data_IF_377610507588
#
_entry.id   IF_377610507588
#
_cell.length_a   1.000
_cell.length_b   1.000
_cell.length_c   1.000
_cell.angle_alpha   90.00
_cell.angle_beta   90.00
_cell.angle_gamma   90.00
#
_symmetry.space_group_name_H-M   'P 1'
#
loop_
_entity.id
_entity.type
_entity.pdbx_description
1 polymer ?
#
# COMPACT_ATOMS: atom_id res chain seq x y z
N UNK A 1 4.50 -7.85 23.67
CA UNK A 1 2.77 -7.34 23.85
C UNK A 1 2.61 -7.59 22.36
N UNK A 2 1.17 -7.21 21.97
CA UNK A 2 0.89 -7.48 21.00
C UNK A 2 0.90 -5.80 20.19
N UNK A 3 1.15 -5.70 19.01
CA UNK A 3 0.81 -4.04 18.64
C UNK A 3 -0.98 -3.96 18.25
N UNK A 4 -1.31 -3.12 18.79
CA UNK A 4 -3.61 -3.16 18.46
C UNK A 4 -2.61 -1.30 18.04
N UNK A 5 -3.53 -1.47 16.75
CA UNK A 5 -4.14 -0.81 15.53
C UNK A 5 -5.09 0.13 15.94
N UNK A 6 -5.15 0.86 16.84
CA UNK A 6 -6.99 1.84 17.05
C UNK A 6 -7.64 2.19 15.51
N UNK A 7 -8.22 2.10 15.05
CA UNK A 7 -9.01 2.75 13.85
C UNK A 7 -10.01 3.30 14.06
N UNK A 8 -10.19 5.07 14.10
CA UNK A 8 -10.91 5.83 14.25
C UNK A 8 -12.46 5.63 13.31
N UNK A 9 -13.24 5.09 13.64
CA UNK A 9 -14.88 5.92 13.35
C UNK A 9 -15.47 6.89 14.65
N UNK A 10 -16.79 6.79 13.64
CA UNK A 10 -17.75 8.01 14.20
C UNK A 10 -17.77 9.23 13.15
N UNK A 11 -17.27 9.43 12.30
CA UNK A 11 -17.60 10.68 10.91
C UNK A 11 -17.21 10.07 9.56
N UNK A 12 -17.85 8.72 9.43
CA UNK A 12 -17.90 8.15 8.27
C UNK A 12 -16.53 7.37 7.77
N UNK A 13 -15.63 7.34 8.54
CA UNK A 13 -14.62 6.78 7.87
C UNK A 13 -14.49 5.19 7.63
N UNK A 14 -13.53 4.93 6.91
CA UNK A 14 -13.51 3.28 6.50
C UNK A 14 -13.38 2.36 7.96
N UNK A 15 -14.35 1.59 7.76
CA UNK A 15 -14.53 0.52 8.75
C UNK A 15 -13.94 -0.97 8.42
N UNK A 16 -13.11 -1.44 9.83
CA UNK A 16 -12.86 -2.64 9.59
C UNK A 16 -13.76 -4.03 9.96
N UNK A 17 -15.05 -3.63 9.96
CA UNK A 17 -16.08 -4.16 10.08
C UNK A 17 -16.66 -3.88 8.49
N UNK A 18 -16.54 -3.55 7.39
CA UNK A 18 -17.30 -3.16 6.58
C UNK A 18 -16.82 -4.20 5.44
N UNK A 19 -17.73 -5.19 4.88
CA UNK A 19 -17.18 -6.02 3.87
C UNK A 19 -17.45 -5.12 2.65
N UNK A 20 -17.76 -4.19 2.14
CA UNK A 20 -18.14 -3.67 1.14
C UNK A 20 -16.68 -3.54 0.13
N UNK A 21 -17.03 -3.12 -0.92
CA UNK A 21 -15.62 -2.62 -1.72
C UNK A 21 -14.89 -1.92 -1.45
N UNK A 22 -15.30 -1.08 -0.70
CA UNK A 22 -14.21 0.58 0.15
C UNK A 22 -14.40 0.12 1.55
N UNK A 23 -14.49 -0.56 2.21
CA UNK A 23 -14.57 -1.24 3.99
C UNK A 23 -12.90 -2.15 3.65
N UNK A 24 -12.43 -2.08 4.86
CA UNK A 24 -11.43 -2.67 5.26
C UNK A 24 -11.35 -4.02 6.15
N UNK A 25 -12.38 -4.80 5.95
CA UNK A 25 -12.09 -5.75 6.33
C UNK A 25 -11.08 -7.15 6.12
N UNK A 26 -11.19 -7.25 4.81
CA UNK A 26 -9.85 -7.60 4.72
C UNK A 26 -8.45 -6.93 4.93
N UNK A 27 -8.11 -5.74 5.64
CA UNK A 27 -6.68 -5.73 6.04
C UNK A 27 -7.07 -5.89 7.44
N UNK A 28 -7.86 -6.02 8.03
CA UNK A 28 -8.09 -6.16 9.60
C UNK A 28 -8.51 -8.35 9.70
N UNK A 29 -8.74 -8.97 8.42
CA UNK A 29 -8.30 -10.55 8.02
C UNK A 29 -7.26 -10.78 7.89
N UNK A 30 -6.48 -10.21 7.07
CA UNK A 30 -5.33 -10.58 5.98
C UNK A 30 -4.26 -9.88 6.76
N UNK A 31 -4.57 -8.59 7.60
CA UNK A 31 -2.99 -7.91 7.98
C UNK A 31 -2.79 -7.98 9.64
N UNK A 32 -4.22 -8.02 10.03
CA UNK A 32 -4.16 -7.64 11.72
C UNK A 32 -4.25 -8.90 12.09
N UNK A 33 -4.83 -9.52 11.28
CA UNK A 33 -5.83 -10.85 12.30
C UNK A 33 -5.10 -11.91 11.29
N UNK A 34 -4.21 -12.21 10.65
CA UNK A 34 -4.15 -13.52 9.64
C UNK A 34 -3.35 -14.48 10.15
N UNK A 35 -3.16 -14.50 11.31
CA UNK A 35 -2.53 -15.69 12.41
C UNK A 35 -2.56 -15.29 13.19
N UNK A 36 -3.75 -15.53 14.03
CA UNK A 36 -4.01 -16.06 15.53
C UNK A 36 -3.21 -17.18 15.96
N UNK A 37 -3.22 -18.25 14.99
CA UNK A 37 -2.31 -19.61 15.33
C UNK A 37 -0.49 -19.34 15.36
N UNK A 38 -0.38 -17.92 15.17
CA UNK A 38 1.26 -17.75 15.47
C UNK A 38 1.28 -16.77 16.42
N UNK A 39 0.39 -16.21 17.01
CA UNK A 39 0.08 -15.61 18.26
C UNK A 39 0.98 -14.42 18.38
N UNK A 40 1.22 -14.12 17.12
CA UNK A 40 2.52 -12.38 17.18
C UNK A 40 1.78 -11.73 15.81
N UNK A 41 0.34 -11.33 16.21
CA UNK A 41 -0.51 -10.51 15.13
C UNK A 41 -0.66 -9.10 15.40
N UNK A 42 -0.29 -8.13 14.66
CA UNK A 42 -0.93 -6.88 14.52
C UNK A 42 -2.59 -6.73 15.08
N UNK A 43 -3.15 -6.55 15.88
CA UNK A 43 -4.69 -6.25 16.02
C UNK A 43 -5.80 -4.73 15.76
N UNK A 44 -6.75 -4.96 15.05
CA UNK A 44 -7.30 -3.96 14.58
C UNK A 44 -8.73 -3.54 16.00
N UNK A 45 -8.82 -2.93 16.60
CA UNK A 45 -10.00 -1.91 16.69
C UNK A 45 -10.78 -0.53 16.46
N UNK A 46 -11.50 -0.53 16.64
CA UNK A 46 -12.50 0.24 16.34
C UNK A 46 -12.18 1.42 17.24
N UNK A 47 -12.07 2.65 17.62
CA UNK A 47 -12.38 3.64 18.70
C UNK A 47 -12.99 4.88 17.91
N UNK A 48 -13.78 5.44 18.86
CA UNK A 48 -13.96 7.06 18.44
C UNK A 48 -12.87 8.03 19.27
N UNK A 49 -13.32 8.91 18.92
CA UNK A 49 -12.06 10.29 19.37
C UNK A 49 -13.23 10.92 20.25
N UNK A 50 -14.16 10.44 20.70
CA UNK A 50 -14.91 11.33 22.10
C UNK A 50 -14.21 11.00 22.87
N UNK A 51 -13.53 10.26 23.46
CA UNK A 51 -12.96 10.11 24.68
C UNK A 51 -11.37 9.75 24.11
N UNK A 52 -10.51 10.83 25.03
CA UNK A 52 -9.10 10.08 25.10
C UNK A 52 -8.45 8.70 24.80
N UNK A 53 -7.61 9.09 23.41
CA UNK A 53 -6.91 7.73 22.77
C UNK A 53 -6.07 6.88 23.93
N UNK A 54 -6.35 5.56 24.09
CA UNK A 54 -5.97 4.88 25.02
C UNK A 54 -4.71 4.84 25.01
N UNK A 55 -3.57 4.98 26.47
CA UNK A 55 -2.15 4.82 26.32
C UNK A 55 -1.36 3.23 25.33
N UNK A 56 -2.44 2.55 25.50
CA UNK A 56 -1.94 0.90 24.99
C UNK A 56 -2.10 1.22 23.24
N UNK A 57 -2.46 1.99 23.18
CA UNK A 57 -2.73 2.28 21.38
C UNK A 57 -1.34 2.78 20.69
N UNK A 58 -0.57 2.34 19.87
CA UNK A 58 0.96 3.03 19.13
C UNK A 58 0.51 3.75 17.74
N UNK A 59 -0.22 2.74 17.12
CA UNK A 59 -0.75 3.65 15.67
C UNK A 59 -2.36 3.90 15.78
N UNK A 60 -2.43 4.92 15.52
CA UNK A 60 -4.04 4.94 14.73
C UNK A 60 -4.27 5.04 13.35
N UNK A 61 -4.86 4.37 12.70
CA UNK A 61 -5.71 5.17 11.65
C UNK A 61 -6.55 5.95 11.12
N UNK A 62 -6.47 6.29 10.57
CA UNK A 62 -8.03 7.63 10.14
C UNK A 62 -7.74 7.24 8.73
N UNK A 63 -9.24 7.34 8.29
CA UNK A 63 -9.59 6.46 6.82
C UNK A 63 -10.28 7.53 6.72
N UNK A 64 -10.23 8.45 5.25
CA UNK A 64 -10.94 8.72 4.62
C UNK A 64 -12.90 9.56 5.70
N UNK A 65 -12.25 10.55 6.60
CA UNK A 65 -13.48 10.78 6.94
C UNK A 65 -14.14 11.55 6.38
N UNK A 66 -15.92 11.70 6.58
CA UNK A 66 -16.74 12.22 6.03
C UNK A 66 -17.30 13.37 6.60
N UNK A 67 -17.38 13.82 8.08
CA UNK A 67 -17.34 14.62 9.01
C UNK A 67 -16.60 15.34 9.52
N UNK A 68 -16.46 16.34 9.65
CA UNK A 68 -15.30 17.10 10.42
C UNK A 68 -15.61 16.36 12.14
N UNK A 69 -14.36 16.68 12.78
CA UNK A 69 -14.10 16.14 13.98
C UNK A 69 -14.25 17.90 14.63
N UNK A 70 -15.26 17.51 16.22
CA UNK A 70 -15.24 18.69 17.34
C UNK A 70 -14.03 18.81 17.46
N UNK A 71 -13.68 20.50 18.17
CA UNK A 71 -12.42 20.72 19.03
C UNK A 71 -11.93 20.05 19.97
N UNK A 72 -12.77 19.38 20.92
CA UNK A 72 -12.87 18.09 21.60
C UNK A 72 -12.07 16.89 21.31
N UNK A 73 -12.53 16.07 19.93
CA UNK A 73 -11.67 14.97 19.56
C UNK A 73 -10.41 15.39 18.63
N UNK A 74 -10.63 16.65 18.35
CA UNK A 74 -9.37 17.39 17.70
C UNK A 74 -7.98 17.58 19.05
N UNK A 75 -8.61 17.67 20.72
CA UNK A 75 -7.83 18.12 21.24
C UNK A 75 -7.56 16.16 21.95
N UNK A 76 -8.39 15.49 21.90
CA UNK A 76 -7.52 14.11 21.71
C UNK A 76 -6.86 13.47 20.86
N UNK A 77 -6.80 13.85 20.04
CA UNK A 77 -5.63 13.81 18.62
C UNK A 77 -4.53 14.31 18.89
N UNK A 78 -4.74 15.70 19.50
CA UNK A 78 -3.47 16.49 19.48
C UNK A 78 -2.59 15.81 20.55
N UNK A 79 -3.61 15.50 21.89
CA UNK A 79 -2.50 14.69 23.08
C UNK A 79 -1.84 13.19 22.51
N UNK A 80 -2.39 12.79 21.67
CA UNK A 80 -1.93 11.49 21.12
C UNK A 80 -0.85 11.94 20.41
N UNK A 81 -1.04 12.54 19.72
CA UNK A 81 0.45 13.16 18.69
C UNK A 81 1.10 13.45 19.40
N UNK A 82 1.05 14.53 20.13
CA UNK A 82 2.02 15.31 21.21
C UNK A 82 2.70 14.09 22.12
N UNK A 83 2.00 12.86 22.50
CA UNK A 83 3.22 11.97 23.67
C UNK A 83 3.60 11.39 22.35
N UNK A 84 3.92 11.00 21.51
CA UNK A 84 4.52 10.58 20.06
C UNK A 84 3.57 9.02 19.55
N UNK A 85 2.77 9.10 19.40
CA UNK A 85 1.36 8.53 18.93
C UNK A 85 1.93 8.35 17.70
N UNK A 86 2.44 7.02 16.78
CA UNK A 86 2.50 7.14 15.54
C UNK A 86 0.83 6.98 15.00
N UNK A 87 0.66 7.78 13.57
CA UNK A 87 -0.48 8.18 12.76
C UNK A 87 -0.18 7.48 11.36
N UNK A 88 -1.44 6.92 10.61
CA UNK A 88 -1.76 6.55 9.58
C UNK A 88 -3.25 7.01 9.06
N UNK A 89 -2.84 8.57 8.18
CA UNK A 89 -4.22 9.44 7.52
C UNK A 89 -3.92 9.15 6.01
N UNK A 90 -5.63 8.12 5.82
CA UNK A 90 -5.55 7.86 4.13
C UNK A 90 -6.63 9.26 3.96
N UNK A 91 -6.66 10.25 2.89
CA UNK A 91 -7.37 11.12 2.47
C UNK A 91 -7.96 10.99 1.16
N UNK A 92 -8.89 11.43 0.59
CA UNK A 92 -9.82 11.53 -0.58
C UNK A 92 -9.98 13.18 -1.06
N UNK A 93 -9.70 13.20 -2.30
CA UNK A 93 -9.99 14.61 -3.13
C UNK A 93 -11.36 15.14 -2.44
N UNK A 94 -12.51 14.35 -2.30
CA UNK A 94 -14.07 14.63 -2.22
C UNK A 94 -13.99 15.15 -0.71
N UNK A 95 -13.09 14.87 0.30
CA UNK A 95 -13.08 15.18 1.29
C UNK A 95 -12.23 16.39 1.91
N UNK A 96 -11.54 17.08 1.03
CA UNK A 96 -10.60 17.51 1.53
C UNK A 96 -10.98 18.70 2.69
N UNK A 97 -11.92 19.86 2.41
CA UNK A 97 -12.22 20.46 3.47
C UNK A 97 -12.46 19.66 5.12
N UNK A 98 -12.87 18.86 5.08
CA UNK A 98 -12.87 17.68 6.20
C UNK A 98 -11.75 17.56 6.77
N UNK A 99 -10.57 16.96 5.87
CA UNK A 99 -9.25 16.36 6.21
C UNK A 99 -8.39 17.70 6.73
N UNK A 100 -8.74 18.86 5.80
CA UNK A 100 -7.54 19.62 6.26
C UNK A 100 -7.15 20.14 7.21
N UNK A 101 -8.37 20.54 7.93
CA UNK A 101 -7.50 20.67 9.74
C UNK A 101 -6.73 19.57 10.49
N UNK A 102 -6.80 18.51 9.54
CA UNK A 102 -5.75 17.48 10.46
C UNK A 102 -4.55 17.38 9.43
N UNK A 103 -4.26 17.59 8.48
CA UNK A 103 -3.22 17.92 7.54
C UNK A 103 -2.43 18.97 7.76
N UNK A 104 -3.02 20.74 8.57
CA UNK A 104 -2.51 21.40 9.05
C UNK A 104 -1.43 20.95 10.34
N UNK A 105 -2.18 20.06 11.04
CA UNK A 105 -1.12 19.83 12.16
C UNK A 105 0.25 19.05 11.72
N UNK A 106 0.34 19.03 10.30
CA UNK A 106 1.95 18.30 10.12
C UNK A 106 2.42 19.44 8.75
N UNK A 107 1.64 20.25 8.55
CA UNK A 107 2.10 21.47 7.29
C UNK A 107 1.57 20.96 6.24
N UNK A 108 0.65 20.23 6.03
CA UNK A 108 0.17 19.50 4.83
C UNK A 108 -0.68 19.65 4.55
N UNK A 109 -1.14 19.81 3.14
CA UNK A 109 -2.08 20.25 2.16
C UNK A 109 -2.52 19.33 1.04
N UNK A 110 -3.62 19.37 0.65
CA UNK A 110 -3.58 18.54 -0.60
C UNK A 110 -3.95 19.71 -1.77
N UNK A 111 -3.68 18.71 -3.08
CA UNK A 111 -3.85 19.53 -4.04
C UNK A 111 -5.80 19.95 -4.61
N UNK A 112 -5.72 20.94 -5.40
CA UNK A 112 -7.35 20.61 -5.63
C UNK A 112 -7.19 19.57 -6.70
N UNK A 113 -8.66 18.97 -6.76
CA UNK A 113 -8.48 18.12 -8.20
C UNK A 113 -7.84 16.39 -7.41
N UNK A 114 -8.24 15.74 -8.25
CA UNK A 114 -7.42 14.18 -8.65
C UNK A 114 -6.34 14.21 -9.55
N UNK A 115 -5.31 13.40 -9.33
CA UNK A 115 -4.46 13.29 -10.14
C UNK A 115 -4.58 11.99 -11.44
N UNK A 116 -4.20 12.12 -12.61
CA UNK A 116 -4.42 11.50 -13.52
C UNK A 116 -2.90 11.44 -14.47
N UNK A 117 -3.25 10.01 -15.05
CA UNK A 117 -2.33 9.70 -16.13
C UNK A 117 -2.54 9.17 -17.33
N UNK A 118 -1.86 9.41 -18.30
CA UNK A 118 -2.55 8.49 -19.54
C UNK A 118 -2.52 6.94 -19.49
N UNK A 119 -4.28 7.21 -19.79
CA UNK A 119 -4.53 5.82 -19.46
C UNK A 119 -3.71 4.34 -20.47
N UNK A 120 -3.39 3.47 -19.61
CA UNK A 120 -2.41 2.21 -20.41
C UNK A 120 -3.68 1.00 -20.67
N UNK A 121 -3.86 0.93 -19.35
CA UNK A 121 -4.79 -0.14 -18.98
C UNK A 121 -5.92 0.27 -18.40
N UNK A 122 -5.98 1.42 -17.42
CA UNK A 122 -7.07 1.38 -16.60
C UNK A 122 -7.52 3.07 -17.15
N UNK A 123 -8.26 3.78 -16.04
CA UNK A 123 -8.89 4.64 -16.21
C UNK A 123 -8.00 5.88 -16.41
N UNK A 124 -7.86 7.07 -16.51
CA UNK A 124 -6.97 8.11 -16.39
C UNK A 124 -6.66 8.50 -14.90
N UNK A 125 -7.53 7.97 -14.21
CA UNK A 125 -7.40 8.77 -12.72
C UNK A 125 -7.09 7.40 -11.90
N UNK A 126 -6.33 6.38 -12.48
CA UNK A 126 -6.02 5.28 -11.56
C UNK A 126 -4.44 5.25 -11.75
N UNK A 127 -3.62 6.07 -10.86
CA UNK A 127 -2.20 6.56 -10.88
C UNK A 127 -1.36 5.72 -10.40
N UNK A 128 -0.60 5.33 -11.03
CA UNK A 128 0.61 4.73 -10.73
C UNK A 128 1.89 5.26 -10.08
N UNK A 129 1.76 5.50 -8.41
CA UNK A 129 2.85 6.27 -7.49
C UNK A 129 3.94 5.06 -7.13
N UNK A 130 4.97 6.05 -7.65
CA UNK A 130 6.44 5.23 -7.42
C UNK A 130 7.22 5.69 -6.32
N UNK A 131 7.74 4.33 -5.69
CA UNK A 131 8.70 5.13 -4.38
C UNK A 131 9.76 6.03 -5.17
N UNK A 132 10.20 6.62 -4.46
CA UNK A 132 10.86 7.68 -4.39
C UNK A 132 12.26 7.12 -3.91
N UNK A 133 14.01 7.87 -3.85
CA UNK A 133 14.94 7.04 -3.82
C UNK A 133 14.75 7.35 -1.91
N UNK A 134 14.23 8.33 -1.29
CA UNK A 134 14.15 8.92 -0.20
C UNK A 134 13.08 7.67 0.44
N UNK A 135 11.91 7.42 0.09
CA UNK A 135 10.72 6.70 0.33
C UNK A 135 11.42 5.10 0.60
N UNK A 136 12.13 4.27 -0.22
CA UNK A 136 12.78 3.39 -0.14
C UNK A 136 13.95 3.32 0.38
N UNK A 137 14.90 4.60 1.07
CA UNK A 137 15.58 4.13 1.66
C UNK A 137 14.48 4.11 3.63
N UNK A 138 13.17 4.63 3.88
CA UNK A 138 12.82 4.37 4.63
C UNK A 138 12.69 2.98 5.29
N UNK A 139 12.60 2.14 4.27
CA UNK A 139 12.19 1.00 4.80
C UNK A 139 13.37 0.12 4.22
N UNK A 140 14.91 0.35 4.54
CA UNK A 140 16.11 -0.26 4.05
C UNK A 140 16.14 -1.30 4.69
N UNK A 141 16.95 -2.17 4.73
CA UNK A 141 17.45 -3.89 5.21
C UNK A 141 16.65 -4.84 5.33
N UNK A 142 15.11 -4.64 4.38
CA UNK A 142 14.43 -5.96 4.21
C UNK A 142 14.28 -6.42 3.07
N UNK A 143 14.23 -7.42 2.63
CA UNK A 143 13.97 -8.15 1.15
C UNK A 143 12.64 -8.19 1.29
N UNK A 144 12.05 -7.66 0.76
CA UNK A 144 10.52 -7.63 0.38
C UNK A 144 10.29 -8.95 -0.75
N UNK A 145 9.61 -9.90 -0.23
CA UNK A 145 9.93 -10.68 -1.44
C UNK A 145 8.41 -10.67 -2.92
N UNK A 146 8.04 -9.47 -2.42
CA UNK A 146 6.98 -9.27 -4.07
C UNK A 146 7.64 -8.31 -4.54
N UNK A 147 8.73 -7.60 -4.89
CA UNK A 147 9.11 -6.63 -5.63
C UNK A 147 8.22 -5.30 -5.62
N UNK A 148 7.95 -5.10 -4.58
CA UNK A 148 7.03 -3.56 -4.76
C UNK A 148 7.54 -2.70 -5.05
N UNK A 149 7.49 -1.45 -6.29
CA UNK A 149 7.81 -1.10 -6.74
C UNK A 149 6.82 0.36 -6.91
N UNK A 150 5.43 0.19 -7.08
CA UNK A 150 4.70 1.14 -6.86
C UNK A 150 3.53 0.86 -6.27
N UNK A 151 2.52 1.82 -6.36
CA UNK A 151 1.16 1.71 -5.83
C UNK A 151 0.15 2.00 -6.95
N UNK A 152 -0.39 1.33 -7.72
CA UNK A 152 -1.83 2.34 -7.86
C UNK A 152 -2.75 2.55 -7.78
N UNK A 153 -3.09 3.96 -7.50
CA UNK A 153 -4.01 4.32 -6.28
C UNK A 153 -5.18 5.08 -7.49
N UNK A 154 -6.57 4.68 -7.07
CA UNK A 154 -7.41 4.89 -7.78
C UNK A 154 -8.12 6.54 -7.61
N UNK A 155 -8.01 7.16 -7.83
CA UNK A 155 -8.71 8.99 -7.91
C UNK A 155 -7.92 9.52 -6.58
N UNK A 156 -6.34 9.46 -6.54
CA UNK A 156 -5.46 9.59 -5.43
C UNK A 156 -5.46 11.23 -5.68
N UNK A 157 -5.67 11.90 -4.80
CA UNK A 157 -4.97 13.76 -4.51
C UNK A 157 -3.22 13.38 -3.98
N UNK A 158 -2.82 14.43 -4.87
CA UNK A 158 -1.54 15.15 -4.64
C UNK A 158 -1.59 15.75 -2.61
N UNK A 159 -0.43 15.56 -2.16
CA UNK A 159 -0.18 15.98 -1.04
C UNK A 159 1.21 17.14 -1.42
N UNK A 160 1.13 18.87 -0.86
CA UNK A 160 2.33 19.42 -0.96
C UNK A 160 2.32 19.77 0.70
N UNK A 161 3.81 19.79 0.95
CA UNK A 161 4.10 20.43 1.89
C UNK A 161 4.34 22.14 2.25
N UNK A 162 3.53 22.73 2.69
CA UNK A 162 2.97 24.43 2.54
C UNK A 162 3.50 24.94 3.95
N UNK A 163 3.93 24.22 4.90
CA UNK A 163 4.30 24.78 6.60
C UNK A 163 5.56 23.79 6.64
N UNK A 164 5.45 24.79 7.75
CA UNK A 164 6.94 24.39 9.19
C UNK A 164 6.19 22.91 10.27
N UNK A 165 7.22 22.13 10.32
CA UNK A 165 6.44 21.50 11.12
C UNK A 165 7.85 20.50 12.00
N UNK A 166 7.70 20.54 13.31
CA UNK A 166 8.75 19.63 13.60
C UNK A 166 9.40 18.58 13.53
N UNK A 167 8.38 18.09 12.62
CA UNK A 167 8.77 16.69 11.36
C UNK A 167 9.90 16.89 10.17
N UNK A 168 10.66 15.77 10.21
CA UNK A 168 11.18 15.32 8.61
C UNK A 168 10.23 15.27 7.75
N UNK A 169 9.89 15.90 7.02
CA UNK A 169 8.87 15.39 5.90
C UNK A 169 9.74 14.50 4.77
N UNK A 170 9.44 13.33 4.09
CA UNK A 170 9.68 12.56 3.26
C UNK A 170 8.90 11.91 2.23
N UNK A 171 9.13 12.58 0.90
CA UNK A 171 8.23 12.05 -0.02
C UNK A 171 8.20 10.61 -0.61
N UNK A 172 7.18 9.53 0.28
CA UNK A 172 7.92 8.81 0.25
C UNK A 172 7.33 8.16 -1.57
N UNK A 173 6.14 8.39 -2.22
CA UNK A 173 5.76 8.05 -3.77
C UNK A 173 5.29 8.80 -4.31
N UNK A 174 5.77 8.99 -5.97
CA UNK A 174 5.24 9.80 -6.45
C UNK A 174 4.87 9.46 -7.51
N UNK A 175 3.57 10.35 -8.25
CA UNK A 175 3.47 10.33 -9.25
C UNK A 175 4.13 10.43 -11.11
N UNK A 176 3.78 9.82 -12.12
CA UNK A 176 5.15 10.03 -13.11
C UNK A 176 4.97 11.86 -13.23
N UNK A 177 6.15 11.84 -14.33
CA UNK A 177 6.59 12.92 -14.74
C UNK A 177 5.41 13.69 -15.80
N UNK A 178 5.00 12.41 -16.30
CA UNK A 178 3.48 13.28 -17.16
C UNK A 178 2.30 13.27 -16.80
N UNK A 179 2.18 12.59 -15.69
CA UNK A 179 1.09 12.99 -15.24
C UNK A 179 0.49 14.60 -14.44
N UNK A 180 -1.03 14.61 -14.25
CA UNK A 180 -1.77 15.87 -14.03
C UNK A 180 -2.74 15.83 -13.13
N UNK A 181 -2.87 17.20 -12.09
CA UNK A 181 -3.81 16.79 -11.40
C UNK A 181 -5.03 17.36 -12.43
N UNK A 182 -6.54 17.07 -12.36
CA UNK A 182 -7.71 17.39 -12.97
C UNK A 182 -8.73 17.92 -12.23
N UNK A 183 -9.54 19.12 -12.04
CA UNK A 183 -10.03 19.75 -11.12
C UNK A 183 -11.60 19.61 -11.53
N UNK A 184 -11.93 19.72 -10.89
CA UNK A 184 -13.82 19.73 -10.99
C UNK A 184 -14.11 18.00 -11.24
N UNK A 185 -15.84 17.71 -11.58
CA UNK A 185 -16.12 16.75 -11.96
C UNK A 185 -15.77 16.45 -13.48
N UNK A 186 -15.34 15.38 -13.73
CA UNK A 186 -14.95 14.47 -14.72
C UNK A 186 -15.48 13.95 -15.11
N UNK A 187 -16.00 13.44 -15.89
CA UNK A 187 -16.04 12.14 -16.57
C UNK A 187 -14.89 11.08 -16.75
N UNK A 188 -14.31 10.12 -16.27
CA UNK A 188 -13.09 9.53 -16.58
C UNK A 188 -13.70 8.62 -17.71
N UNK A 189 -14.53 8.07 -18.20
CA UNK A 189 -14.88 7.52 -19.13
C UNK A 189 -15.28 7.92 -20.78
N UNK A 190 -15.66 9.01 -21.03
CA UNK A 190 -16.41 9.84 -22.16
C UNK A 190 -15.73 11.17 -22.05
N UNK A 191 -15.41 11.15 -20.84
CA UNK A 191 -15.49 13.16 -20.70
C UNK A 191 -13.76 13.41 -21.23
N UNK A 192 -13.32 14.89 -21.67
CA UNK A 192 -12.06 15.35 -22.03
C UNK A 192 -11.22 15.60 -20.68
N UNK A 193 -9.88 14.67 -20.29
CA UNK A 193 -9.22 14.02 -19.29
C UNK A 193 -8.22 15.15 -20.00
N UNK A 194 -7.82 15.37 -20.71
CA UNK A 194 -6.71 16.49 -20.98
C UNK A 194 -6.12 17.56 -19.94
N UNK A 195 -5.21 18.07 -19.59
CA UNK A 195 -5.09 19.08 -18.49
C UNK A 195 -5.42 20.12 -19.55
N UNK A 196 -5.96 21.15 -18.47
CA UNK A 196 -6.72 22.48 -18.72
C UNK A 196 -5.64 23.69 -17.99
N UNK A 197 -4.76 23.87 -18.96
CA UNK A 197 -4.01 25.37 -17.93
C UNK A 197 -5.13 26.19 -17.04
N UNK A 198 -5.80 26.67 -18.04
CA UNK A 198 -7.24 27.57 -17.57
C UNK A 198 -7.70 27.55 -15.62
N UNK A 199 -7.73 26.00 -16.14
CA UNK A 199 -8.44 25.58 -15.19
C UNK A 199 -7.53 25.36 -13.72
N UNK A 200 -5.85 25.94 -13.95
CA UNK A 200 -4.84 25.63 -12.95
C UNK A 200 -4.58 24.31 -12.91
N UNK A 201 -4.74 23.18 -14.01
CA UNK A 201 -4.17 22.06 -14.03
C UNK A 201 -2.81 22.60 -14.60
N UNK A 202 -1.66 21.13 -14.50
CA UNK A 202 -0.55 21.85 -14.70
C UNK A 202 0.34 20.03 -14.63
N UNK A 203 1.15 19.42 -15.52
CA UNK A 203 1.38 18.25 -16.23
C UNK A 203 2.66 18.51 -15.26
N UNK A 204 2.81 17.38 -14.40
CA UNK A 204 4.04 17.45 -13.50
C UNK A 204 4.12 16.00 -12.37
N UNK A 205 5.27 15.28 -11.94
CA UNK A 205 5.50 14.58 -10.61
C UNK A 205 4.85 15.33 -9.81
N UNK A 206 3.82 14.67 -8.90
CA UNK A 206 3.20 15.03 -7.58
C UNK A 206 3.59 13.64 -6.54
N UNK A 207 3.61 14.68 -5.09
CA UNK A 207 3.52 13.38 -3.87
C UNK A 207 2.71 13.27 -4.29
N UNK A 208 2.15 11.55 -3.69
CA UNK A 208 1.15 10.54 -3.36
C UNK A 208 1.13 10.61 -2.32
N UNK A 209 2.54 10.16 -1.37
CA UNK A 209 2.43 9.63 -0.28
C UNK A 209 3.60 10.37 0.61
N UNK A 210 3.45 10.47 1.49
CA UNK A 210 4.44 11.29 2.66
C UNK A 210 4.42 10.60 4.14
N UNK A 211 5.98 10.38 4.08
CA UNK A 211 6.07 9.65 5.33
C UNK A 211 6.87 10.91 6.52
N UNK A 212 6.77 10.51 7.20
CA UNK A 212 6.81 12.46 8.31
C UNK A 212 7.63 11.46 9.85
N UNK A 213 8.71 11.65 10.19
CA UNK A 213 9.33 11.21 11.16
C UNK A 213 10.12 12.23 12.21
N UNK A 214 9.95 12.42 13.70
CA UNK A 214 10.24 13.20 14.76
C UNK A 214 11.60 12.43 15.72
N UNK A 215 11.70 12.72 16.43
CA UNK A 215 11.83 12.47 17.87
C UNK A 215 11.35 12.80 18.79
N UNK A 216 10.31 11.81 19.77
CA UNK A 216 9.66 12.26 21.14
C UNK A 216 10.56 11.39 21.68
N UNK A 217 11.04 11.93 22.74
CA UNK A 217 11.53 11.57 24.30
C UNK A 217 12.55 10.10 23.20
N UNK A 218 12.60 9.32 24.39
CA UNK A 218 13.59 7.69 23.45
C UNK A 218 12.92 7.38 22.28
N UNK A 219 12.03 8.00 21.27
CA UNK A 219 11.63 6.69 20.12
C UNK A 219 10.83 7.84 19.30
N UNK A 220 11.49 7.53 17.98
CA UNK A 220 10.64 8.22 16.79
C UNK A 220 9.07 8.01 17.02
N UNK A 221 8.99 8.91 16.31
CA UNK A 221 7.31 9.14 15.68
C UNK A 221 6.96 9.22 14.03
N UNK A 222 6.22 8.52 13.89
CA UNK A 222 5.98 8.23 11.97
C UNK A 222 4.88 8.35 11.95
N UNK A 223 4.65 9.49 10.88
CA UNK A 223 3.24 9.64 10.55
C UNK A 223 3.14 9.57 8.92
N UNK A 224 2.12 8.64 8.49
CA UNK A 224 2.07 8.59 7.28
C UNK A 224 1.06 9.03 6.49
N UNK A 225 1.19 9.89 5.84
CA UNK A 225 -0.07 10.75 4.70
C UNK A 225 0.16 10.07 3.62
N UNK A 226 -1.40 9.42 2.99
CA UNK A 226 -1.67 8.49 1.82
C UNK A 226 -2.95 9.86 1.20
N UNK A 227 -2.72 10.00 -0.17
CA UNK A 227 -3.73 10.62 -0.75
C UNK A 227 -4.96 10.30 -1.40
N UNK A 228 -4.81 8.96 -1.37
CA UNK A 228 -6.36 7.79 -1.34
C UNK A 228 -6.10 6.91 -0.54
N UNK A 229 -7.18 6.70 -0.23
CA UNK A 229 -7.90 5.66 1.14
C UNK A 229 -8.14 4.47 0.12
N UNK A 230 -8.36 4.39 -1.25
CA UNK A 230 -8.95 3.02 -1.96
C UNK A 230 -8.34 1.91 -1.85
N UNK A 231 -7.05 2.16 -1.65
CA UNK A 231 -5.41 1.45 -1.98
C UNK A 231 -5.36 0.22 -1.21
N UNK A 232 -6.03 0.94 0.49
CA UNK A 232 -6.16 -0.34 1.28
C UNK A 232 -7.67 -1.30 1.53
N UNK A 233 -8.18 -0.85 0.38
CA UNK A 233 -9.83 -1.21 0.68
C UNK A 233 -9.85 -2.49 -0.11
N UNK A 234 -10.94 -3.48 0.34
CA UNK A 234 -11.13 -4.31 0.25
C UNK A 234 -11.19 -4.79 -1.83
N UNK A 235 -11.37 -4.21 -1.82
CA UNK A 235 -12.10 -4.19 -3.62
C UNK A 235 -10.02 -4.33 -4.58
N UNK A 236 -9.31 -3.61 -3.56
CA UNK A 236 -7.76 -3.67 -4.30
C UNK A 236 -6.99 -4.61 -4.09
N UNK A 237 -7.18 -4.97 -2.38
CA UNK A 237 -6.60 -5.93 -1.98
C UNK A 237 -7.05 -7.39 -2.54
N UNK A 238 -8.44 -7.84 -3.42
CA UNK A 238 -8.33 -8.99 -3.38
C UNK A 238 -8.39 -9.11 -5.17
N UNK A 239 -8.64 -8.00 -5.94
CA UNK A 239 -8.87 -8.26 -7.37
C UNK A 239 -7.03 -7.96 -8.36
N UNK A 240 -6.63 -7.22 -7.33
CA UNK A 240 -5.47 -6.33 -7.80
C UNK A 240 -5.30 -5.71 -9.09
N UNK A 241 -4.37 -5.45 -9.70
CA UNK A 241 -4.50 -4.70 -10.64
C UNK A 241 -3.63 -5.22 -11.85
N UNK A 242 -4.05 -6.45 -12.99
CA UNK A 242 -3.54 -6.79 -13.76
C UNK A 242 -2.79 -5.40 -14.94
N UNK A 243 -1.23 -5.90 -14.98
CA UNK A 243 -0.51 -4.81 -15.90
C UNK A 243 -0.19 -3.97 -15.23
N UNK A 244 -0.21 -3.29 -13.93
CA UNK A 244 1.02 -2.71 -13.39
C UNK A 244 1.77 -3.44 -12.45
N UNK A 245 2.86 -3.32 -13.46
CA UNK A 245 3.94 -4.39 -12.70
C UNK A 245 4.80 -3.46 -11.07
N UNK A 246 4.80 -4.26 -10.36
CA UNK A 246 5.12 -4.07 -8.72
C UNK A 246 4.14 -3.44 -7.80
N UNK A 247 3.02 -3.43 -8.63
CA UNK A 247 1.72 -3.14 -7.85
C UNK A 247 1.51 -3.93 -6.82
N UNK A 248 0.84 -3.93 -5.40
CA UNK A 248 0.82 -4.87 -4.53
C UNK A 248 0.23 -4.40 -3.25
N UNK A 249 -0.85 -4.04 -2.97
CA UNK A 249 -1.61 -3.28 -1.87
C UNK A 249 -1.12 -4.26 -0.72
N UNK A 250 -1.40 -5.64 -1.21
CA UNK A 250 -0.87 -6.55 0.25
C UNK A 250 0.46 -5.98 0.73
N UNK A 251 1.54 -6.55 -0.33
CA UNK A 251 3.03 -6.10 -0.10
C UNK A 251 3.53 -4.57 0.81
N UNK A 252 2.53 -3.33 0.22
CA UNK A 252 2.66 -1.98 0.78
C UNK A 252 2.02 -2.25 2.27
N UNK A 253 0.72 -2.90 2.64
CA UNK A 253 0.28 -2.99 4.04
C UNK A 253 1.16 -3.64 4.76
N UNK A 254 2.03 -4.62 4.31
CA UNK A 254 3.10 -5.04 5.11
C UNK A 254 4.40 -4.40 5.27
N UNK A 255 4.33 -3.35 4.49
CA UNK A 255 6.19 -2.66 4.51
C UNK A 255 5.56 -1.29 6.05
N UNK A 256 4.52 -0.78 5.14
CA UNK A 256 3.67 0.13 6.43
C UNK A 256 3.80 -0.53 7.67
N UNK A 257 3.02 -1.42 8.20
CA UNK A 257 2.93 -2.04 9.44
C UNK A 257 4.07 -2.14 10.11
N UNK A 258 5.50 -2.88 9.26
CA UNK A 258 6.44 -2.92 9.62
C UNK A 258 7.07 -1.74 10.18
N UNK A 259 6.95 -0.56 9.19
CA UNK A 259 7.70 0.32 9.19
C UNK A 259 6.77 1.57 10.77
N UNK A 260 5.55 1.42 10.23
CA UNK A 260 4.67 2.20 11.53
C UNK A 260 5.24 1.44 12.97
N UNK A 261 5.45 0.12 13.36
CA UNK A 261 5.87 -0.74 14.55
C UNK A 261 7.43 -0.82 14.57
N UNK A 262 7.85 0.11 13.85
CA UNK A 262 9.63 -0.21 13.84
C UNK A 262 10.15 -1.83 14.12
N UNK A 263 9.42 -2.35 12.98
CA UNK A 263 10.38 -3.68 13.09
C UNK A 263 9.72 -4.55 13.93
N UNK A 264 8.84 -4.27 14.78
CA UNK A 264 8.36 -5.15 15.68
C UNK A 264 7.06 -5.97 15.20
N UNK A 265 6.48 -5.74 14.63
CA UNK A 265 5.49 -6.36 13.76
C UNK A 265 6.20 -7.82 13.10
N UNK A 266 5.69 -8.99 13.43
CA UNK A 266 6.44 -10.85 13.59
C UNK A 266 6.45 -10.73 11.43
N UNK A 267 7.05 -9.60 10.70
CA UNK A 267 7.05 -10.18 9.40
C UNK A 267 7.95 -11.39 8.89
N UNK A 268 8.17 -12.26 9.78
CA UNK A 268 8.85 -13.70 9.81
C UNK A 268 8.52 -14.39 8.54
N UNK A 269 8.52 -13.92 7.18
CA UNK A 269 8.94 -14.68 6.26
C UNK A 269 10.38 -14.99 6.00
N UNK A 270 11.28 -16.14 7.05
CA UNK A 270 11.90 -16.56 7.12
C UNK A 270 12.12 -17.52 5.81
N UNK A 271 12.14 -16.98 5.06
CA UNK A 271 12.72 -17.89 3.53
C UNK A 271 14.19 -17.74 3.67
N UNK A 272 14.80 -19.30 4.14
CA UNK A 272 15.55 -19.53 4.08
C UNK A 272 16.35 -18.67 2.80
N UNK A 273 17.36 -17.71 3.00
CA UNK A 273 18.31 -17.81 1.35
C UNK A 273 18.38 -18.08 0.67
N UNK A 274 17.27 -18.64 -0.17
CA UNK A 274 17.85 -19.79 -1.60
C UNK A 274 19.31 -19.48 -2.21
N UNK A 275 20.12 -20.51 -1.73
CA UNK A 275 21.69 -20.26 -1.72
C UNK A 275 21.99 -20.42 -3.25
N UNK A 276 21.22 -20.94 -4.06
CA UNK A 276 20.96 -21.68 -5.45
C UNK A 276 19.61 -21.01 -6.11
N UNK A 277 20.21 -20.08 -6.35
CA UNK A 277 18.61 -19.09 -7.20
C UNK A 277 19.71 -18.95 -8.75
N UNK A 278 20.77 -20.13 -9.31
CA UNK A 278 21.17 -20.65 -10.64
C UNK A 278 21.53 -21.60 -11.14
N UNK A 279 20.64 -22.43 -11.93
CA UNK A 279 21.54 -23.85 -12.00
C UNK A 279 22.72 -23.21 -12.73
N UNK A 280 24.12 -23.58 -12.64
CA UNK A 280 25.20 -22.93 -13.02
C UNK A 280 25.22 -24.23 -13.83
N UNK A 281 25.38 -24.23 -15.23
CA UNK A 281 24.84 -25.20 -16.41
C UNK A 281 26.07 -24.58 -17.60
N UNK A 282 27.15 -25.35 -17.79
CA UNK A 282 27.62 -25.17 -19.35
C UNK A 282 26.83 -25.16 -20.06
N UNK A 283 27.09 -24.08 -21.68
CA UNK A 283 25.36 -24.36 -22.57
C UNK A 283 25.53 -25.49 -22.93
N UNK A 284 26.51 -26.34 -23.17
CA UNK A 284 26.59 -27.54 -23.29
C UNK A 284 25.77 -28.83 -22.21
N UNK A 285 26.11 -28.27 -21.22
CA UNK A 285 25.30 -28.97 -19.90
C UNK A 285 23.51 -29.14 -20.13
N UNK A 286 23.16 -27.61 -20.45
CA UNK A 286 21.91 -26.91 -20.80
C UNK A 286 21.43 -27.68 -21.82
N UNK A 287 21.91 -28.15 -23.15
CA UNK A 287 21.60 -28.82 -24.14
C UNK A 287 21.42 -30.19 -23.98
N UNK A 288 22.13 -30.81 -23.08
CA UNK A 288 21.85 -32.30 -23.21
C UNK A 288 21.12 -32.71 -21.93
N UNK A 289 20.09 -31.79 -20.70
CA UNK A 289 19.37 -31.50 -20.09
C UNK A 289 18.07 -31.77 -20.65
N UNK A 290 18.05 -30.54 -21.66
CA UNK A 290 17.64 -30.18 -22.23
C UNK A 290 16.90 -31.25 -23.41
N UNK A 291 17.87 -32.04 -23.50
CA UNK A 291 17.46 -33.25 -24.91
C UNK A 291 17.18 -34.29 -24.04
N UNK A 292 17.76 -34.95 -22.95
CA UNK A 292 17.00 -35.97 -21.97
C UNK A 292 15.48 -35.82 -21.81
N UNK A 293 15.17 -34.55 -21.19
CA UNK A 293 13.67 -34.03 -20.45
C UNK A 293 12.81 -34.40 -22.02
N UNK A 294 13.31 -33.52 -23.01
CA UNK A 294 12.18 -33.98 -23.84
C UNK A 294 12.16 -35.25 -25.36
N UNK A 295 13.38 -35.98 -25.18
CA UNK A 295 13.57 -36.78 -26.07
C UNK A 295 13.57 -38.34 -24.83
N UNK A 296 14.38 -38.09 -23.99
CA UNK A 296 14.63 -39.72 -23.16
C UNK A 296 13.29 -39.94 -22.76
N UNK A 297 12.06 -39.39 -22.01
CA UNK A 297 10.59 -39.57 -21.55
C UNK A 297 10.24 -39.98 -22.66
N UNK A 298 10.28 -39.49 -23.74
CA UNK A 298 9.34 -39.73 -25.47
C UNK A 298 10.33 -40.96 -25.51
N UNK A 299 11.00 -41.51 -25.62
CA UNK A 299 11.94 -42.86 -26.03
C UNK A 299 11.46 -43.95 -24.79
N UNK A 300 11.28 -43.53 -23.82
CA UNK A 300 11.04 -44.64 -22.82
C UNK A 300 9.35 -44.69 -22.63
N UNK A 301 8.52 -43.98 -23.08
CA UNK A 301 7.00 -43.83 -22.86
C UNK A 301 6.98 -44.92 -24.58
N UNK A 302 7.94 -44.97 -25.80
CA UNK A 302 7.61 -45.39 -26.78
C UNK A 302 7.95 -46.68 -26.88
N UNK A 303 8.86 -47.09 -26.20
CA UNK A 303 9.64 -48.59 -25.24
C UNK A 303 9.00 -49.59 -24.78
N UNK A 304 8.28 -48.67 -24.00
CA UNK A 304 7.41 -48.96 -22.57
C UNK A 304 6.22 -49.17 -23.51
N UNK A 305 5.28 -48.80 -24.33
CA UNK A 305 4.38 -48.79 -25.16
C UNK A 305 4.83 -50.22 -25.89
N UNK A 306 5.47 -50.28 -26.77
CA UNK A 306 6.09 -51.13 -27.54
C UNK A 306 6.22 -52.52 -26.88
N UNK A 307 7.06 -53.11 -25.87
CA UNK A 307 7.00 -53.86 -24.97
C UNK A 307 5.63 -54.32 -24.66
N UNK A 308 4.67 -53.20 -24.04
CA UNK A 308 3.68 -54.02 -24.18
C UNK A 308 2.41 -54.50 -24.95
N UNK A 309 2.77 -53.79 -26.02
CA UNK A 309 2.34 -54.01 -27.55
C UNK A 309 2.66 -55.54 -27.71
N UNK A 310 4.33 -55.79 -27.75
CA UNK A 310 5.05 -57.09 -28.35
C UNK A 310 4.10 -58.30 -27.50
N UNK A 311 4.24 -57.96 -25.64
CA UNK A 311 3.74 -59.21 -24.70
C UNK A 311 2.36 -59.37 -25.22
N UNK A 312 1.20 -58.42 -25.24
CA UNK A 312 0.11 -58.87 -25.64
C UNK A 312 0.12 -59.49 -27.02
N UNK A 313 0.76 -59.45 -28.15
CA UNK A 313 0.25 -59.87 -29.36
C UNK A 313 0.92 -61.41 -29.16
N UNK A 314 1.82 -62.06 -27.61
CA UNK A 314 2.12 -63.10 -27.71
C UNK A 314 1.44 -64.04 -26.86
N UNK A 315 0.11 -63.30 -26.18
CA UNK A 315 -0.98 -64.32 -26.38
C UNK A 315 -2.56 -64.54 -26.45
#
# INVERSE_FOLDING_TARGET
SRTIIGVVTGHGERSIHDSSNRGYERVATSIFNRYSWLNQGIDGMEIGLDQPVPESLSILLIADPKQVYTSQELAHLDAYIARGGNLILLVEPETQATVQPLLDRFGVSMMTGCLAEKPVIELANVVCSRFTPEGRALFHGRHYPFGLQALAMNGVTALKVTGTSDFRVVPMMESALDSWNKVGKVDWIMGPIEPDAAKGEFVGSNTTVLGLTRQVEDREQRIFIAGDADWMSNRELVQGRQGFRGHSPSAMNWVLSDWMTHGQAPLYFNYPKVTDTKISTTQEGAFWVRMFLVWGIAIVLAVSGAVICIRRNRY
#
